data_IF_922806335360
#
_entry.id   IF_922806335360
#
_cell.length_a   1.000
_cell.length_b   1.000
_cell.length_c   1.000
_cell.angle_alpha   90.00
_cell.angle_beta   90.00
_cell.angle_gamma   90.00
#
_symmetry.space_group_name_H-M   'P 1'
#
loop_
_entity.id
_entity.type
_entity.pdbx_description
1 polymer ?
#
# COMPACT_ATOMS: atom_id res chain seq x y z
N UNK A 1 11.14 -0.76 -21.44
CA UNK A 1 9.24 -1.35 -21.62
C UNK A 1 9.27 -0.81 -20.17
N UNK A 2 9.61 -1.24 -19.20
CA UNK A 2 9.41 -0.91 -17.75
C UNK A 2 9.77 0.61 -17.51
N UNK A 3 10.44 1.37 -18.08
CA UNK A 3 11.17 2.43 -17.72
C UNK A 3 9.89 3.67 -18.20
N UNK A 4 9.44 3.73 -19.13
CA UNK A 4 8.30 4.96 -19.45
C UNK A 4 7.25 4.74 -18.76
N UNK A 5 6.63 3.27 -18.01
CA UNK A 5 5.24 3.05 -17.67
C UNK A 5 5.91 3.84 -15.97
N UNK A 6 7.04 3.71 -15.42
CA UNK A 6 7.56 4.69 -14.47
C UNK A 6 7.58 6.12 -14.32
N UNK A 7 8.18 6.77 -15.54
CA UNK A 7 7.56 8.00 -15.84
C UNK A 7 6.80 8.07 -15.84
N UNK A 8 5.60 7.45 -16.40
CA UNK A 8 4.01 7.86 -16.64
C UNK A 8 3.47 7.63 -15.06
N UNK A 9 3.77 7.17 -13.95
CA UNK A 9 3.33 7.16 -12.85
C UNK A 9 4.05 7.96 -12.01
N UNK A 10 5.22 8.88 -12.02
CA UNK A 10 6.04 9.67 -11.29
C UNK A 10 5.23 10.95 -12.13
N UNK A 11 4.87 10.89 -13.73
CA UNK A 11 4.13 11.92 -13.98
C UNK A 11 2.55 11.76 -13.49
N UNK A 12 2.03 10.62 -13.01
CA UNK A 12 0.53 10.65 -13.09
C UNK A 12 0.50 11.48 -11.28
N UNK A 13 1.47 10.81 -10.30
CA UNK A 13 1.39 11.07 -9.20
C UNK A 13 2.10 12.62 -9.24
N UNK A 14 2.55 13.49 -9.68
CA UNK A 14 3.50 14.50 -10.40
C UNK A 14 1.76 15.42 -10.01
N UNK A 15 1.31 15.03 -11.67
CA UNK A 15 0.24 15.62 -11.79
C UNK A 15 -1.01 16.04 -11.12
N UNK A 16 -1.39 14.63 -10.27
CA UNK A 16 -2.43 14.38 -9.66
C UNK A 16 -1.94 15.43 -7.85
N UNK A 17 -0.77 15.71 -8.09
CA UNK A 17 -0.21 16.67 -6.65
C UNK A 17 -0.57 18.00 -7.40
N UNK A 18 -0.06 18.48 -8.75
CA UNK A 18 -0.45 19.61 -9.19
C UNK A 18 -1.60 20.14 -9.42
N UNK A 19 -2.24 19.27 -9.84
CA UNK A 19 -3.82 19.92 -10.19
C UNK A 19 -4.42 19.95 -8.94
N UNK A 20 -4.16 20.03 -7.43
CA UNK A 20 -4.93 20.39 -6.47
C UNK A 20 -4.31 21.90 -6.35
N UNK A 21 -3.02 22.16 -6.70
CA UNK A 21 -2.50 23.24 -6.32
C UNK A 21 -2.99 25.00 -7.13
N UNK A 22 -3.55 24.27 -8.30
CA UNK A 22 -4.02 24.53 -9.17
C UNK A 22 -5.66 25.55 -8.56
N UNK A 23 -6.68 24.31 -8.31
CA UNK A 23 -7.49 24.28 -7.21
C UNK A 23 -7.33 25.42 -6.06
N UNK A 24 -6.42 25.35 -5.55
CA UNK A 24 -6.53 26.07 -3.81
C UNK A 24 -5.69 27.38 -4.56
N UNK A 25 -5.21 27.60 -5.43
CA UNK A 25 -4.79 29.08 -5.32
C UNK A 25 -6.06 29.70 -5.75
N UNK A 26 -7.36 29.58 -6.87
CA UNK A 26 -8.47 30.00 -7.03
C UNK A 26 -9.04 30.55 -5.93
N UNK A 27 -9.53 29.67 -4.62
CA UNK A 27 -9.89 30.09 -3.71
C UNK A 27 -9.25 31.35 -2.21
N UNK A 28 -8.11 31.64 -2.58
CA UNK A 28 -7.27 32.91 -1.78
C UNK A 28 -7.72 33.72 -2.43
N UNK A 29 -7.91 33.88 -3.69
CA UNK A 29 -8.20 35.25 -4.50
C UNK A 29 -9.74 35.70 -4.23
N UNK A 30 -10.59 35.17 -3.85
CA UNK A 30 -12.29 35.23 -3.62
C UNK A 30 -12.43 35.50 -2.35
N UNK A 31 -11.47 35.46 -1.67
CA UNK A 31 -11.99 35.53 0.15
C UNK A 31 -11.58 37.47 0.73
N UNK A 32 -10.52 38.03 -0.43
CA UNK A 32 -9.88 39.08 -0.42
C UNK A 32 -10.55 40.41 -0.53
N UNK A 33 -11.78 40.72 -0.86
CA UNK A 33 -12.23 41.40 -1.73
C UNK A 33 -13.86 41.79 -0.83
N UNK A 34 -13.95 40.98 0.07
CA UNK A 34 -15.19 41.80 0.96
C UNK A 34 -14.90 41.43 2.09
N UNK A 35 -14.28 42.64 2.75
CA UNK A 35 -14.38 43.32 4.14
C UNK A 35 -13.80 44.89 3.65
N UNK A 36 -14.57 46.01 3.05
CA UNK A 36 -14.35 47.38 3.21
C UNK A 36 -15.95 47.74 3.46
N UNK A 37 -16.45 48.00 4.30
CA UNK A 37 -17.44 49.08 4.09
C UNK A 37 -18.30 49.40 5.28
N UNK A 38 -18.13 50.48 5.94
CA UNK A 38 -19.31 50.45 7.16
C UNK A 38 -18.72 49.99 8.83
N UNK A 39 -18.91 51.46 9.18
CA UNK A 39 -19.27 51.64 10.59
C UNK A 39 -18.29 53.33 10.83
N UNK A 40 -18.85 54.56 10.44
CA UNK A 40 -18.47 55.71 10.88
C UNK A 40 -20.25 56.33 11.53
N UNK A 41 -19.75 56.96 12.15
CA UNK A 41 -21.11 58.05 12.86
C UNK A 41 -21.59 57.05 14.25
N UNK A 42 -21.48 56.93 15.31
CA UNK A 42 -21.79 58.35 16.15
C UNK A 42 -21.38 58.39 17.59
N UNK A 43 -20.71 60.05 18.08
CA UNK A 43 -20.03 60.17 18.82
C UNK A 43 -20.98 61.22 19.54
N UNK A 44 -21.79 61.16 20.37
CA UNK A 44 -21.88 62.06 21.92
C UNK A 44 -22.34 61.28 23.01
N UNK A 45 -22.12 61.97 24.25
CA UNK A 45 -22.29 61.58 25.73
C UNK A 45 -22.57 61.37 26.68
N UNK A 46 -21.92 61.07 27.88
CA UNK A 46 -22.69 61.06 28.91
C UNK A 46 -21.98 59.79 29.71
N UNK A 47 -21.23 59.93 30.49
CA UNK A 47 -20.67 58.91 31.47
C UNK A 47 -22.13 59.68 32.89
N UNK A 48 -22.15 58.50 33.73
CA UNK A 48 -22.47 58.84 34.82
C UNK A 48 -24.50 58.24 35.02
N UNK A 49 -24.35 56.45 34.82
CA UNK A 49 -25.03 56.13 35.18
C UNK A 49 -24.63 54.31 35.43
N UNK A 50 -23.15 54.30 35.35
CA UNK A 50 -22.67 53.12 35.03
C UNK A 50 -22.16 52.52 36.08
N UNK A 51 -22.51 52.15 37.08
CA UNK A 51 -21.95 51.50 38.58
C UNK A 51 -22.54 50.43 39.33
N UNK A 52 -24.18 50.35 39.12
CA UNK A 52 -25.09 49.79 39.67
C UNK A 52 -25.96 48.45 39.11
N UNK A 53 -25.96 48.53 37.49
CA UNK A 53 -26.42 47.71 36.79
C UNK A 53 -25.41 46.40 36.46
N UNK A 54 -23.96 47.04 36.40
CA UNK A 54 -23.12 46.41 36.23
C UNK A 54 -23.05 44.51 36.63
N UNK A 55 -23.67 44.21 37.68
CA UNK A 55 -23.35 43.02 38.24
C UNK A 55 -24.76 41.95 37.81
N UNK A 56 -25.45 42.23 37.84
CA UNK A 56 -26.92 41.91 37.68
C UNK A 56 -26.77 40.68 36.29
N UNK A 57 -26.63 42.04 35.37
CA UNK A 57 -26.46 41.80 33.49
C UNK A 57 -24.95 40.65 33.29
N UNK A 58 -24.12 40.70 33.93
CA UNK A 58 -22.75 39.72 33.79
C UNK A 58 -23.16 38.19 34.37
N UNK A 59 -24.22 38.07 35.73
CA UNK A 59 -24.00 36.84 36.09
C UNK A 59 -25.39 36.24 35.35
N UNK A 60 -26.35 37.11 34.79
CA UNK A 60 -27.38 36.31 33.96
C UNK A 60 -27.03 36.13 32.56
N UNK A 61 -25.98 36.79 32.06
CA UNK A 61 -25.05 36.81 30.80
C UNK A 61 -24.10 35.13 30.97
N UNK A 62 -23.79 35.22 32.22
CA UNK A 62 -22.50 33.87 32.50
C UNK A 62 -23.36 32.53 32.54
N UNK A 63 -24.69 32.49 33.13
CA UNK A 63 -25.38 31.87 33.00
C UNK A 63 -25.85 31.40 31.74
N UNK A 64 -26.24 32.25 31.11
CA UNK A 64 -27.01 31.52 29.54
C UNK A 64 -25.40 31.15 29.15
N UNK A 65 -24.76 31.79 28.49
CA UNK A 65 -23.41 31.34 28.16
C UNK A 65 -23.06 29.57 28.76
N UNK A 66 -23.23 29.41 29.92
CA UNK A 66 -22.68 28.58 30.19
C UNK A 66 -23.97 27.30 29.48
N UNK A 67 -25.30 27.74 29.78
CA UNK A 67 -26.23 26.72 29.21
C UNK A 67 -26.42 26.36 27.84
N UNK A 68 -25.85 27.46 27.06
CA UNK A 68 -25.38 27.64 25.51
C UNK A 68 -24.14 26.78 25.19
N UNK A 69 -23.58 27.00 26.15
CA UNK A 69 -22.19 26.14 26.22
C UNK A 69 -22.41 24.66 26.21
N UNK A 70 -23.30 24.01 27.32
CA UNK A 70 -23.92 23.14 27.49
C UNK A 70 -24.60 22.15 26.46
N UNK A 71 -25.71 22.65 26.03
CA UNK A 71 -26.20 22.51 24.45
C UNK A 71 -25.18 22.45 23.49
N UNK A 72 -24.06 23.34 23.22
CA UNK A 72 -23.44 23.35 22.10
C UNK A 72 -22.82 21.98 22.46
N UNK A 73 -22.05 21.95 23.27
CA UNK A 73 -21.63 20.46 23.68
C UNK A 73 -22.10 19.32 23.79
N UNK A 74 -23.44 19.21 24.33
CA UNK A 74 -24.53 17.91 24.23
C UNK A 74 -24.99 17.99 22.37
N UNK A 75 -25.10 18.43 21.67
CA UNK A 75 -25.16 18.66 20.12
C UNK A 75 -23.64 18.63 19.73
N UNK A 76 -22.62 18.54 20.25
CA UNK A 76 -21.70 18.22 19.72
C UNK A 76 -21.45 16.74 20.02
N UNK A 77 -22.38 16.46 21.11
CA UNK A 77 -22.05 15.12 21.61
C UNK A 77 -22.87 14.15 21.42
N UNK A 78 -24.08 14.28 20.88
CA UNK A 78 -24.98 13.73 20.48
C UNK A 78 -25.08 13.91 19.06
N UNK A 79 -24.45 14.43 18.20
CA UNK A 79 -24.31 14.33 16.10
C UNK A 79 -23.56 12.95 16.04
N UNK A 80 -24.06 11.69 16.70
CA UNK A 80 -23.24 10.58 16.34
C UNK A 80 -22.84 10.69 15.22
N UNK A 81 -21.58 10.17 14.65
CA UNK A 81 -21.02 10.56 13.26
C UNK A 81 -21.63 9.54 12.02
N UNK A 82 -22.72 9.99 11.70
CA UNK A 82 -23.06 9.35 10.43
C UNK A 82 -22.13 9.71 9.25
N UNK A 83 -21.45 8.10 9.03
CA UNK A 83 -19.99 8.27 7.99
C UNK A 83 -20.39 8.85 7.06
N UNK A 84 -20.46 10.06 6.47
CA UNK A 84 -20.72 11.16 5.39
C UNK A 84 -19.57 10.52 4.02
N UNK A 85 -19.81 9.99 3.85
CA UNK A 85 -19.36 9.75 2.39
C UNK A 85 -19.27 10.55 1.40
N UNK A 86 -17.99 11.44 1.71
CA UNK A 86 -17.65 13.02 1.12
C UNK A 86 -16.88 12.81 -0.42
N UNK A 87 -16.45 13.53 -1.22
CA UNK A 87 -16.07 13.47 -2.27
C UNK A 87 -14.88 12.87 -1.66
N UNK A 88 -14.15 13.45 -1.35
CA UNK A 88 -12.99 13.19 -0.24
C UNK A 88 -12.50 11.87 -0.24
N UNK A 89 -13.96 11.04 -0.04
CA UNK A 89 -13.36 9.77 0.17
C UNK A 89 -13.28 8.86 -1.15
N UNK A 90 -14.33 9.06 -2.24
CA UNK A 90 -14.00 8.91 -3.56
C UNK A 90 -12.87 9.05 -3.93
N UNK A 91 -12.03 10.28 -4.04
CA UNK A 91 -10.72 10.65 -4.27
C UNK A 91 -9.80 9.78 -3.75
N UNK A 92 -9.24 9.52 -2.09
CA UNK A 92 -8.96 8.51 -1.91
C UNK A 92 -9.27 7.41 -1.89
N UNK A 93 -10.19 6.31 -2.40
CA UNK A 93 -10.44 5.54 -3.00
C UNK A 93 -9.74 5.21 -4.28
N UNK A 94 -10.29 6.23 -5.15
CA UNK A 94 -9.75 6.36 -6.44
C UNK A 94 -8.23 6.57 -6.78
N UNK A 95 -7.76 7.23 -5.98
CA UNK A 95 -5.73 7.40 -5.58
C UNK A 95 -5.39 5.56 -5.06
N UNK A 96 -5.96 5.42 -3.82
CA UNK A 96 -5.84 3.82 -3.29
C UNK A 96 -5.70 2.49 -4.39
N UNK A 97 -7.26 2.52 -5.49
CA UNK A 97 -7.22 2.12 -5.84
C UNK A 97 -6.23 2.18 -7.23
N UNK A 98 -6.02 3.35 -7.75
CA UNK A 98 -4.70 3.58 -8.65
C UNK A 98 -3.47 2.94 -8.67
N UNK A 99 -2.99 3.18 -6.96
CA UNK A 99 -1.89 2.37 -6.84
C UNK A 99 -1.79 1.21 -6.23
N UNK A 100 -2.41 0.45 -6.00
CA UNK A 100 -3.02 -1.08 -6.04
C UNK A 100 -2.75 -1.62 -7.75
N UNK A 101 -3.60 -1.32 -8.30
CA UNK A 101 -3.60 -1.85 -9.82
C UNK A 101 -2.15 -1.56 -10.21
N UNK A 102 -1.56 -0.53 -10.31
CA UNK A 102 -0.15 0.06 -10.63
C UNK A 102 0.89 -0.59 -10.30
N UNK A 103 0.35 -1.52 -8.99
CA UNK A 103 1.97 -2.12 -8.82
C UNK A 103 1.53 -3.67 -8.93
N UNK A 104 0.10 -3.95 -9.37
CA UNK A 104 0.09 -5.39 -9.59
C UNK A 104 0.02 -5.22 -11.00
N UNK A 105 0.08 -4.38 -12.30
CA UNK A 105 0.00 -4.32 -13.85
C UNK A 105 2.06 -4.46 -13.88
N UNK A 106 2.29 -3.83 -13.05
CA UNK A 106 4.01 -3.26 -13.52
C UNK A 106 4.87 -3.70 -13.02
N UNK A 107 4.42 -4.69 -11.40
CA UNK A 107 5.77 -5.29 -11.14
C UNK A 107 5.04 -6.85 -10.62
N UNK A 108 3.96 -7.09 -9.85
CA UNK A 108 3.17 -8.36 -9.68
C UNK A 108 3.15 -9.26 -10.52
N UNK A 109 2.03 -8.55 -11.90
CA UNK A 109 1.49 -9.63 -12.76
C UNK A 109 2.66 -10.11 -13.93
N UNK A 110 3.59 -9.28 -14.06
CA UNK A 110 5.08 -9.86 -15.08
C UNK A 110 5.67 -11.17 -14.48
N UNK A 111 5.80 -11.24 -12.91
CA UNK A 111 6.47 -11.96 -11.63
C UNK A 111 5.30 -13.23 -12.00
N UNK A 112 4.06 -13.03 -11.03
CA UNK A 112 3.07 -13.93 -11.01
C UNK A 112 1.48 -14.20 -11.58
N UNK A 113 1.56 -15.23 -12.30
CA UNK A 113 0.51 -14.99 -13.72
C UNK A 113 -0.58 -15.96 -13.01
N UNK A 114 -0.56 -16.03 -11.58
CA UNK A 114 -1.62 -16.59 -10.73
C UNK A 114 -2.96 -15.39 -10.77
N UNK A 115 -3.53 -15.60 -11.44
CA UNK A 115 -5.46 -14.85 -11.27
C UNK A 115 -5.72 -15.00 -10.45
N UNK A 116 -6.08 -15.64 -9.43
CA UNK A 116 -6.56 -16.15 -8.16
C UNK A 116 -6.21 -15.46 -6.97
N UNK A 117 -4.87 -15.33 -7.31
CA UNK A 117 -3.83 -14.63 -6.26
C UNK A 117 -4.16 -12.89 -6.32
N UNK A 118 -3.94 -11.99 -7.70
CA UNK A 118 -4.29 -11.24 -7.86
C UNK A 118 -6.10 -10.90 -7.57
N UNK A 119 -6.76 -11.76 -8.04
CA UNK A 119 -7.76 -11.48 -7.66
C UNK A 119 -8.21 -11.26 -5.33
N UNK A 120 -7.93 -12.15 -4.96
CA UNK A 120 -7.50 -11.98 -3.57
C UNK A 120 -6.98 -10.50 -3.13
N UNK A 121 -5.93 -9.93 -3.56
CA UNK A 121 -5.05 -9.33 -3.35
C UNK A 121 -5.69 -7.75 -3.46
N UNK A 122 -6.17 -7.82 -4.70
CA UNK A 122 -7.28 -6.42 -4.92
C UNK A 122 -8.69 -6.57 -4.21
N UNK A 123 -9.00 -7.17 -3.68
CA UNK A 123 -10.14 -7.79 -2.96
C UNK A 123 -9.69 -7.68 -1.45
N UNK A 124 -9.01 -8.03 -0.74
CA UNK A 124 -8.47 -7.75 0.49
C UNK A 124 -8.20 -6.56 0.43
N UNK A 125 -7.49 -5.35 -0.36
CA UNK A 125 -7.12 -4.33 -0.15
C UNK A 125 -8.62 -3.56 0.11
N UNK A 126 -9.29 -3.29 -0.93
CA UNK A 126 -10.68 -3.15 -1.04
C UNK A 126 -11.03 -3.05 0.06
N UNK A 127 -11.61 -4.09 1.21
CA UNK A 127 -12.15 -4.74 2.11
C UNK A 127 -11.45 -3.83 3.42
N UNK A 128 -10.30 -3.91 3.05
CA UNK A 128 -9.71 -2.98 4.79
C UNK A 128 -9.86 -1.80 4.06
N UNK A 129 -9.78 -1.18 2.91
CA UNK A 129 -10.06 0.27 3.38
C UNK A 129 -11.14 0.70 3.38
N UNK A 130 -12.32 -0.54 2.55
CA UNK A 130 -13.66 0.00 3.46
C UNK A 130 -13.86 -0.06 5.02
N UNK A 131 -13.12 -1.05 5.66
CA UNK A 131 -13.19 -1.33 7.32
C UNK A 131 -12.91 -0.68 7.67
N UNK A 132 -11.55 -0.23 7.23
CA UNK A 132 -10.80 0.74 7.47
C UNK A 132 -11.60 2.51 8.08
N UNK A 133 -11.88 2.94 6.60
CA UNK A 133 -12.95 4.37 6.89
C UNK A 133 -13.89 3.94 7.31
N UNK A 134 -14.63 2.80 7.74
CA UNK A 134 -15.89 2.87 8.59
C UNK A 134 -15.20 2.64 10.07
N UNK A 135 -13.87 2.46 10.48
CA UNK A 135 -13.40 2.58 11.60
C UNK A 135 -12.58 3.73 12.10
N UNK A 136 -12.50 4.56 11.04
CA UNK A 136 -11.54 5.78 10.79
C UNK A 136 -12.04 6.50 12.13
N UNK A 137 -12.93 6.50 12.87
CA UNK A 137 -13.01 7.35 14.33
C UNK A 137 -12.60 6.60 16.11
N UNK A 138 -12.14 5.29 15.42
CA UNK A 138 -11.32 4.19 16.28
C UNK A 138 -10.46 4.83 16.21
N UNK A 139 -9.37 4.98 17.58
CA UNK A 139 -8.43 5.07 17.77
C UNK A 139 -7.37 3.65 18.35
N UNK A 140 -6.80 3.65 17.10
CA UNK A 140 -6.33 2.16 17.12
C UNK A 140 -5.36 2.10 18.08
N UNK A 141 -5.07 1.02 19.13
CA UNK A 141 -4.62 1.25 20.52
C UNK A 141 -3.25 0.60 19.92
N UNK A 142 -2.09 0.50 20.55
CA UNK A 142 -1.22 0.04 20.14
C UNK A 142 -1.08 -1.17 20.43
N UNK A 143 -2.21 -2.10 21.74
CA UNK A 143 -2.30 -3.43 21.62
C UNK A 143 -2.75 -4.09 20.66
N UNK A 144 -3.71 -3.17 19.90
CA UNK A 144 -4.66 -3.52 18.55
C UNK A 144 -3.43 -4.02 17.53
N UNK A 145 -1.99 -2.43 17.31
CA UNK A 145 -1.63 -3.09 16.27
C UNK A 145 -0.51 -4.39 16.49
N UNK A 146 -0.16 -4.44 17.58
CA UNK A 146 0.81 -5.38 18.03
C UNK A 146 0.05 -7.04 18.07
N UNK A 147 -1.36 -7.28 18.13
CA UNK A 147 -2.46 -7.98 18.15
C UNK A 147 -2.55 -8.46 16.73
N UNK A 148 -2.40 -7.83 15.77
CA UNK A 148 -2.58 -7.87 14.33
C UNK A 148 -1.12 -8.60 13.90
N UNK A 149 0.07 -8.02 14.29
CA UNK A 149 1.06 -8.79 14.31
C UNK A 149 1.40 -9.67 14.55
N UNK A 150 0.69 -10.49 15.56
CA UNK A 150 1.45 -11.70 16.13
C UNK A 150 0.07 -12.82 16.03
N UNK A 151 -0.75 -12.26 15.08
CA UNK A 151 -1.74 -13.16 14.17
C UNK A 151 -0.62 -13.37 12.82
N UNK A 152 -0.53 -12.27 12.58
CA UNK A 152 -0.09 -12.08 11.23
C UNK A 152 1.26 -13.22 11.29
N UNK A 153 1.90 -13.29 12.21
CA UNK A 153 3.04 -13.77 12.46
C UNK A 153 2.76 -15.52 12.62
N UNK A 154 1.49 -15.61 13.16
CA UNK A 154 1.21 -17.35 13.27
C UNK A 154 0.32 -17.89 11.78
N UNK A 155 -0.18 -16.64 11.58
CA UNK A 155 -0.49 -17.19 9.83
C UNK A 155 0.59 -17.26 9.31
N UNK A 156 1.54 -16.63 9.12
CA UNK A 156 2.86 -17.13 8.31
C UNK A 156 3.33 -18.01 8.84
N UNK A 157 3.64 -18.87 10.04
CA UNK A 157 3.59 -20.06 10.47
C UNK A 157 2.95 -21.32 9.40
N UNK A 158 1.95 -21.12 10.11
CA UNK A 158 0.78 -22.08 9.48
C UNK A 158 0.78 -22.03 8.12
N UNK A 159 0.76 -20.89 6.94
CA UNK A 159 0.59 -21.15 5.69
C UNK A 159 2.25 -21.51 4.61
N UNK A 160 2.82 -22.43 5.21
CA UNK A 160 4.11 -22.56 4.34
C UNK A 160 4.40 -22.69 3.31
N UNK A 161 3.08 -23.13 2.47
CA UNK A 161 2.58 -23.56 0.85
C UNK A 161 2.43 -22.38 0.35
N UNK A 162 2.06 -21.24 0.70
CA UNK A 162 2.00 -20.13 0.17
C UNK A 162 3.28 -19.31 -0.22
N UNK A 163 3.28 -18.80 -1.57
CA UNK A 163 5.12 -18.07 -1.80
C UNK A 163 5.54 -17.04 -1.12
N UNK A 164 6.35 -16.79 -0.08
CA UNK A 164 6.79 -15.80 0.46
C UNK A 164 6.85 -14.31 -0.21
N UNK A 165 7.00 -14.28 -1.07
CA UNK A 165 6.53 -13.13 -2.01
C UNK A 165 4.79 -12.97 -1.80
N UNK A 166 3.69 -13.70 -2.27
CA UNK A 166 2.76 -13.31 -1.93
C UNK A 166 1.92 -12.67 -0.90
N UNK A 167 2.51 -13.16 0.25
CA UNK A 167 2.38 -12.54 1.58
C UNK A 167 2.71 -11.29 1.89
N UNK A 168 4.12 -11.28 1.34
CA UNK A 168 4.23 -10.06 1.47
C UNK A 168 3.88 -9.07 0.80
N UNK A 169 3.08 -9.46 -0.68
CA UNK A 169 2.27 -8.41 -1.27
C UNK A 169 1.21 -8.05 -0.13
N UNK A 170 0.10 -9.47 -0.08
CA UNK A 170 -0.70 -9.00 1.19
C UNK A 170 -0.34 -7.92 1.81
N UNK A 171 0.45 -8.13 2.50
CA UNK A 171 0.89 -7.57 3.85
C UNK A 171 0.79 -6.04 3.50
N UNK A 172 1.46 -5.54 2.58
CA UNK A 172 2.02 -4.27 1.79
C UNK A 172 0.03 -3.81 1.27
N UNK A 173 -0.35 -4.53 0.58
CA UNK A 173 -1.89 -4.02 0.18
C UNK A 173 -2.90 -3.80 1.02
N UNK A 174 -2.69 -4.46 2.44
CA UNK A 174 -3.21 -4.46 3.59
C UNK A 174 -2.84 -3.24 4.30
N UNK A 175 -1.11 -2.62 4.44
CA UNK A 175 -1.52 -1.45 4.62
C UNK A 175 -1.31 0.07 3.94
N UNK A 176 -1.47 -0.64 2.29
CA UNK A 176 -2.27 0.64 1.80
C UNK A 176 -3.56 1.16 1.56
N UNK A 177 -3.97 -0.30 1.93
CA UNK A 177 -5.81 0.38 2.33
C UNK A 177 -5.65 0.44 3.80
N UNK A 178 -5.20 0.37 4.52
CA UNK A 178 -5.58 1.30 6.03
C UNK A 178 -4.82 2.69 5.83
N UNK A 179 -4.01 2.93 5.36
CA UNK A 179 -3.36 4.22 4.98
C UNK A 179 -4.63 4.81 4.31
N UNK A 180 -4.69 4.30 2.78
CA UNK A 180 -5.43 5.29 2.59
C UNK A 180 -7.22 5.67 2.74
N UNK A 181 -7.63 4.91 4.13
CA UNK A 181 -8.73 5.49 4.53
C UNK A 181 -8.55 6.31 5.62
N UNK A 182 -7.59 6.68 5.99
CA UNK A 182 -6.92 7.44 7.78
C UNK A 182 -7.54 8.76 7.01
N UNK A 183 -8.26 9.36 6.14
CA UNK A 183 -8.63 10.58 5.72
C UNK A 183 -7.26 11.60 5.33
N UNK A 184 -6.22 11.41 5.48
CA UNK A 184 -4.72 12.46 5.51
C UNK A 184 -5.59 13.58 4.22
N UNK A 185 -4.01 14.35 3.94
CA UNK A 185 -4.65 15.05 2.88
C UNK A 185 -4.09 14.08 1.67
N UNK A 186 -4.58 15.08 0.12
CA UNK A 186 -4.54 13.63 -0.75
C UNK A 186 -2.74 13.81 -0.85
N UNK A 187 -1.91 15.04 -1.12
CA UNK A 187 -0.27 15.11 -1.29
C UNK A 187 0.20 14.48 -0.31
N UNK A 188 -0.60 14.23 1.32
CA UNK A 188 0.61 13.21 2.27
C UNK A 188 0.44 12.00 1.49
N UNK A 189 -1.12 11.70 1.60
CA UNK A 189 -1.35 9.75 1.23
C UNK A 189 -0.12 9.54 -0.58
N UNK A 190 -0.17 10.79 -1.36
CA UNK A 190 0.61 10.13 -2.39
C UNK A 190 2.24 10.14 -2.30
N UNK A 191 2.41 10.91 -1.11
CA UNK A 191 3.89 10.76 -0.66
C UNK A 191 3.97 9.58 -0.22
N UNK A 192 3.02 9.12 0.57
CA UNK A 192 3.19 7.97 1.04
C UNK A 192 3.54 6.61 0.57
N UNK A 193 2.10 6.85 -0.57
CA UNK A 193 2.08 5.76 -1.31
C UNK A 193 3.07 5.64 -2.71
N UNK A 194 3.79 6.38 -2.56
CA UNK A 194 4.72 6.73 -3.53
C UNK A 194 6.17 6.05 -2.68
N UNK A 195 6.81 6.36 -2.40
CA UNK A 195 7.51 5.71 -1.37
C UNK A 195 7.61 3.97 -1.64
N UNK A 196 6.10 4.01 -0.60
CA UNK A 196 5.92 2.14 -0.70
C UNK A 196 5.95 1.76 -2.31
N UNK A 197 5.84 2.34 -3.27
CA UNK A 197 5.82 1.97 -4.46
C UNK A 197 7.35 1.97 -4.66
N UNK A 198 8.01 2.96 -4.58
CA UNK A 198 9.68 3.17 -5.00
C UNK A 198 10.33 2.07 -4.66
N UNK A 199 10.08 1.97 -3.19
CA UNK A 199 10.98 0.32 -2.72
C UNK A 199 10.23 -0.99 -3.41
N UNK A 200 9.11 -1.40 -3.45
CA UNK A 200 8.36 -2.32 -4.10
C UNK A 200 9.33 -2.77 -5.29
N UNK A 201 9.14 -1.60 -6.50
CA UNK A 201 9.77 -1.41 -7.95
C UNK A 201 11.04 -2.01 -7.55
N UNK A 202 11.99 -0.95 -6.90
CA UNK A 202 13.41 -1.61 -6.74
C UNK A 202 13.80 -2.72 -6.02
N UNK A 203 13.17 -3.54 -5.26
CA UNK A 203 13.54 -4.57 -4.88
C UNK A 203 12.97 -5.45 -5.34
N UNK A 204 12.03 -5.35 -6.37
CA UNK A 204 11.05 -6.67 -6.84
C UNK A 204 10.88 -6.49 -8.45
N UNK A 205 11.05 -4.97 -8.85
CA UNK A 205 10.89 -4.95 -10.23
C UNK A 205 11.40 -5.28 -11.35
N UNK A 206 13.01 -6.47 -10.97
CA UNK A 206 13.58 -7.04 -11.45
C UNK A 206 14.69 -5.87 -11.93
N UNK A 207 15.14 -5.00 -11.04
CA UNK A 207 15.94 -3.63 -11.89
C UNK A 207 17.12 -4.32 -11.14
N UNK A 208 18.00 -5.01 -10.02
CA UNK A 208 18.67 -5.33 -8.78
C UNK A 208 19.35 -6.77 -9.68
N UNK A 209 17.66 -7.83 -9.10
CA UNK A 209 18.29 -9.14 -9.30
C UNK A 209 18.11 -9.62 -10.86
N UNK A 210 18.87 -9.92 -11.63
CA UNK A 210 19.03 -10.84 -12.85
C UNK A 210 18.24 -11.94 -12.49
N UNK A 211 16.96 -12.73 -13.39
CA UNK A 211 15.90 -13.54 -13.30
C UNK A 211 16.68 -14.29 -13.52
N UNK A 212 17.31 -15.48 -12.60
CA UNK A 212 17.58 -16.68 -12.31
C UNK A 212 16.47 -17.67 -12.08
N UNK A 213 16.21 -18.63 -13.47
CA UNK A 213 15.25 -19.86 -13.17
C UNK A 213 15.96 -21.19 -12.94
N UNK A 214 15.15 -22.16 -12.02
CA UNK A 214 15.81 -23.00 -11.93
C UNK A 214 14.37 -24.46 -12.07
N UNK A 215 15.12 -25.21 -12.16
CA UNK A 215 14.04 -26.52 -12.67
C UNK A 215 15.06 -27.93 -12.29
N UNK A 216 13.85 -29.02 -11.59
CA UNK A 216 14.38 -30.21 -11.48
C UNK A 216 14.23 -30.69 -12.28
N UNK A 217 15.46 -31.06 -12.27
CA UNK A 217 15.54 -32.51 -13.72
C UNK A 217 16.04 -33.97 -12.90
N UNK A 218 15.40 -35.20 -13.06
CA UNK A 218 15.77 -36.55 -12.82
C UNK A 218 17.02 -36.85 -13.28
N UNK A 219 18.15 -37.44 -13.03
CA UNK A 219 19.43 -38.09 -13.54
C UNK A 219 19.96 -39.04 -13.68
N UNK A 220 19.98 -39.51 -14.42
CA UNK A 220 20.01 -41.74 -14.28
C UNK A 220 21.59 -41.90 -14.53
N UNK A 221 22.65 -40.86 -14.65
CA UNK A 221 23.97 -41.27 -14.50
C UNK A 221 24.83 -41.03 -12.90
N UNK A 222 24.32 -41.98 -12.10
CA UNK A 222 24.57 -41.28 -10.82
C UNK A 222 26.29 -41.24 -10.29
N UNK A 223 27.11 -41.97 -11.42
CA UNK A 223 28.09 -41.72 -11.30
C UNK A 223 29.07 -40.54 -11.10
N UNK A 224 28.21 -39.55 -12.35
CA UNK A 224 28.65 -37.91 -12.31
C UNK A 224 28.02 -37.14 -11.54
N UNK A 225 27.71 -38.04 -10.32
CA UNK A 225 27.25 -36.62 -9.51
C UNK A 225 28.10 -36.17 -8.27
N UNK A 226 29.50 -36.95 -8.23
CA UNK A 226 31.00 -36.71 -7.83
C UNK A 226 31.05 -35.62 -7.45
N UNK A 227 31.70 -34.63 -6.78
CA UNK A 227 32.30 -32.97 -6.94
C UNK A 227 33.46 -33.47 -7.80
N UNK A 228 34.19 -34.39 -8.10
CA UNK A 228 34.92 -34.31 -8.73
C UNK A 228 34.16 -34.47 -10.52
N UNK A 229 33.25 -34.72 -10.52
CA UNK A 229 33.04 -34.91 -11.89
C UNK A 229 31.54 -33.58 -12.24
N UNK A 230 32.17 -33.13 -11.48
CA UNK A 230 31.06 -31.52 -12.03
C UNK A 230 30.94 -31.10 -13.18
N UNK A 231 32.21 -30.84 -14.03
CA UNK A 231 32.36 -30.17 -15.27
C UNK A 231 32.01 -30.95 -16.28
N UNK A 232 31.74 -32.35 -16.13
CA UNK A 232 31.21 -33.38 -16.96
C UNK A 232 29.66 -33.15 -16.88
N UNK A 233 29.28 -33.04 -15.18
CA UNK A 233 27.98 -33.49 -15.34
C UNK A 233 27.28 -31.82 -15.78
N UNK A 234 27.74 -30.92 -15.39
CA UNK A 234 27.51 -29.64 -16.40
C UNK A 234 27.20 -29.40 -17.57
N UNK A 235 28.36 -30.23 -18.43
CA UNK A 235 28.40 -30.29 -20.11
C UNK A 235 27.19 -31.32 -20.24
N UNK A 236 26.86 -32.64 -19.76
CA UNK A 236 26.06 -33.60 -20.20
C UNK A 236 24.77 -32.83 -20.09
N UNK A 237 24.51 -32.10 -18.64
CA UNK A 237 23.05 -31.41 -18.65
C UNK A 237 23.13 -30.38 -19.58
N UNK A 238 23.82 -29.28 -20.05
CA UNK A 238 23.75 -28.56 -20.49
C UNK A 238 23.18 -29.35 -22.49
N UNK A 239 24.45 -30.26 -22.65
CA UNK A 239 23.83 -30.92 -24.25
C UNK A 239 22.40 -31.30 -23.84
N UNK A 240 21.85 -32.05 -22.92
CA UNK A 240 20.36 -32.60 -22.77
C UNK A 240 19.20 -32.23 -22.91
N UNK A 241 19.42 -30.45 -22.06
CA UNK A 241 18.72 -29.91 -21.91
C UNK A 241 18.88 -28.41 -22.65
N UNK A 242 19.72 -28.36 -23.56
CA UNK A 242 19.74 -27.09 -24.42
C UNK A 242 19.41 -25.63 -23.33
N UNK A 243 19.52 -26.20 -22.27
CA UNK A 243 19.87 -24.94 -21.38
C UNK A 243 21.06 -24.04 -21.31
N UNK A 244 21.45 -23.33 -20.66
CA UNK A 244 22.51 -22.67 -20.45
C UNK A 244 22.55 -22.40 -18.81
N UNK A 245 23.18 -23.51 -18.26
CA UNK A 245 23.16 -24.06 -16.88
C UNK A 245 24.28 -23.55 -16.31
N UNK A 246 24.50 -22.11 -15.31
CA UNK A 246 25.50 -21.96 -14.73
C UNK A 246 25.76 -22.67 -13.63
N UNK A 247 24.77 -23.31 -12.37
CA UNK A 247 24.61 -23.44 -11.67
C UNK A 247 23.91 -24.90 -11.12
N UNK A 248 24.80 -25.84 -10.78
CA UNK A 248 23.93 -26.70 -10.36
C UNK A 248 23.70 -27.16 -8.72
N UNK A 249 22.91 -27.73 -8.36
CA UNK A 249 22.60 -28.42 -6.65
C UNK A 249 22.37 -29.98 -6.77
N UNK A 250 22.50 -30.22 -6.34
CA UNK A 250 22.61 -31.87 -6.42
C UNK A 250 21.04 -32.08 -4.69
N UNK A 251 20.09 -32.40 -5.19
CA UNK A 251 19.40 -32.72 -4.01
C UNK A 251 18.90 -34.28 -3.62
N UNK A 252 17.63 -34.77 -3.85
CA UNK A 252 17.91 -36.37 -3.27
C UNK A 252 18.48 -37.61 -4.41
N UNK A 253 19.13 -38.52 -3.56
CA UNK A 253 19.98 -40.07 -4.40
C UNK A 253 18.79 -40.72 -4.02
N UNK A 254 18.71 -41.29 -5.41
CA UNK A 254 18.10 -42.75 -5.25
C UNK A 254 19.40 -43.78 -5.47
N UNK A 255 19.96 -44.59 -4.81
CA UNK A 255 21.05 -45.50 -5.12
C UNK A 255 20.30 -46.64 -5.67
N UNK A 256 19.08 -47.01 -5.26
CA UNK A 256 18.63 -48.20 -5.66
C UNK A 256 17.87 -48.29 -7.06
N UNK A 257 18.02 -46.88 -7.85
CA UNK A 257 17.59 -46.35 -9.38
C UNK A 257 18.26 -46.12 -9.76
N UNK A 258 19.51 -45.94 -9.43
CA UNK A 258 20.66 -45.06 -10.15
C UNK A 258 20.48 -43.79 -10.89
N UNK A 259 19.20 -43.04 -9.67
CA UNK A 259 18.91 -41.94 -10.15
C UNK A 259 19.41 -40.59 -9.23
N UNK A 260 19.22 -39.42 -9.79
CA UNK A 260 19.59 -38.40 -8.55
C UNK A 260 18.57 -37.40 -9.00
N UNK A 261 17.76 -36.43 -8.32
CA UNK A 261 17.00 -35.64 -7.95
C UNK A 261 18.15 -34.02 -8.50
N UNK A 262 18.34 -33.49 -9.52
CA UNK A 262 18.96 -32.35 -9.92
C UNK A 262 18.92 -31.06 -9.64
N UNK A 263 18.83 -29.88 -9.25
CA UNK A 263 17.80 -28.34 -9.45
C UNK A 263 19.04 -28.14 -9.90
N UNK A 264 18.72 -27.88 -11.36
CA UNK A 264 19.52 -26.98 -12.37
C UNK A 264 19.24 -25.14 -11.97
N UNK A 265 20.39 -24.43 -12.14
CA UNK A 265 20.06 -22.85 -12.49
C UNK A 265 20.53 -22.50 -13.45
N UNK A 266 19.49 -22.07 -14.43
CA UNK A 266 19.91 -21.09 -15.75
C UNK A 266 19.67 -19.58 -15.90
N UNK A 267 19.87 -19.04 -16.89
CA UNK A 267 19.68 -17.55 -17.69
C UNK A 267 18.40 -18.24 -18.44
N UNK A 268 17.42 -17.90 -18.85
CA UNK A 268 16.08 -18.31 -19.67
C UNK A 268 16.92 -16.92 -20.92
N UNK A 269 17.15 -17.26 -21.92
CA UNK A 269 17.74 -16.41 -22.96
C UNK A 269 16.32 -16.86 -23.95
N UNK A 270 15.28 -17.10 -23.92
CA UNK A 270 14.67 -17.75 -25.10
C UNK A 270 12.87 -17.80 -24.95
N UNK A 271 12.21 -16.40 -24.30
CA UNK A 271 10.47 -16.63 -23.74
C UNK A 271 9.74 -18.15 -24.55
N UNK A 272 10.35 -18.75 -25.15
CA UNK A 272 9.36 -20.22 -25.74
C UNK A 272 8.98 -21.02 -24.95
N UNK A 273 9.86 -21.15 -24.73
CA UNK A 273 9.65 -22.69 -23.44
C UNK A 273 9.64 -22.29 -22.16
N UNK A 274 8.30 -22.69 -21.53
CA UNK A 274 7.94 -22.42 -19.95
C UNK A 274 8.35 -23.80 -18.92
N UNK A 275 9.49 -23.24 -18.21
CA UNK A 275 9.69 -25.17 -17.23
C UNK A 275 7.85 -25.27 -17.00
N UNK A 276 7.59 -26.35 -17.19
CA UNK A 276 6.41 -27.05 -16.83
C UNK A 276 7.01 -27.60 -15.46
N UNK A 277 6.19 -26.57 -14.52
CA UNK A 277 6.35 -27.26 -12.42
C UNK A 277 7.55 -26.04 -11.67
N UNK A 278 7.07 -24.83 -11.71
CA UNK A 278 7.27 -24.52 -10.13
C UNK A 278 5.94 -24.89 -9.52
N UNK A 279 5.35 -26.05 -9.17
CA UNK A 279 5.15 -26.51 -7.70
C UNK A 279 5.48 -26.18 -6.54
N UNK A 280 5.50 -24.80 -5.99
CA UNK A 280 5.17 -24.39 -4.91
C UNK A 280 5.82 -23.14 -4.31
#
# INVERSE_FOLDING_TARGET
MKTYKLYYFIILIIALALSEQVWAKDKTTNKSETDNTLTDFVHDSNEEAKLLTLNAEQVEIELSDADNTIEKKKDKKNKKDVIKIDYKFFINFGINLATILLIIFLIYYPENKNRATIFSLILFNVVIFLLTFVLNDIKISMGAAFGLFAVFSMLRYRTAGISLKDMTYLFIFIALGLVGAIGLKVQDLAIINGIIFIFIFVLDGGFIFKREYSQIVVYEKIENIKVENYDILLEDLKERTGLNIHRIAIGKLNYLRDSAQIKVFYYQKNKKVYPYGEEK
#
